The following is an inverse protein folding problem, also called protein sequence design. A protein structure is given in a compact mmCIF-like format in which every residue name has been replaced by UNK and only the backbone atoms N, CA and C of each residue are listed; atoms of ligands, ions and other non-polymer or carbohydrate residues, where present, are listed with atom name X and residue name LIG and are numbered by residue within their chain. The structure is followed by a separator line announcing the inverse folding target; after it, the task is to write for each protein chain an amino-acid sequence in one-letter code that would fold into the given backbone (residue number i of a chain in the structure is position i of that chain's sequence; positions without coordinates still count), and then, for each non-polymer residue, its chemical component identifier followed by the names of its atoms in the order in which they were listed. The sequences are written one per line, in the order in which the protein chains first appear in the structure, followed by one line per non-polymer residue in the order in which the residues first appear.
data_IF_480628375840
#
_entry.id   IF_480628375840
#
_cell.length_a   1.000
_cell.length_b   1.000
_cell.length_c   1.000
_cell.angle_alpha   90.00
_cell.angle_beta   90.00
_cell.angle_gamma   90.00
#
_symmetry.space_group_name_H-M   'P 1'
#
loop_
_entity.id
_entity.type
_entity.pdbx_description
1 polymer ?
#
# COMPACT_ATOMS: atom_id res chain seq x y z
N UNK A 1 11.93 9.58 -0.41
CA UNK A 1 11.78 8.79 0.06
C UNK A 1 11.50 8.50 1.27
N UNK A 2 11.90 8.45 2.46
CA UNK A 2 11.13 8.63 3.49
C UNK A 2 10.41 10.28 3.96
N UNK A 3 10.70 11.00 3.53
CA UNK A 3 9.98 11.96 3.44
C UNK A 3 8.45 12.08 3.07
N UNK A 4 8.02 11.39 1.23
CA UNK A 4 6.86 10.84 1.33
C UNK A 4 5.67 10.12 1.78
N UNK A 5 6.75 8.95 1.96
CA UNK A 5 6.18 7.63 2.99
C UNK A 5 5.62 8.49 4.40
N UNK A 6 6.42 9.18 5.33
CA UNK A 6 6.08 10.24 6.38
C UNK A 6 4.46 10.66 5.97
N UNK A 7 4.25 11.55 4.87
CA UNK A 7 3.46 12.05 4.48
C UNK A 7 2.24 11.36 4.13
N UNK A 8 2.48 9.86 3.49
CA UNK A 8 1.53 8.62 3.24
C UNK A 8 0.85 8.08 4.00
N UNK A 9 1.41 7.99 5.65
CA UNK A 9 0.92 7.10 6.45
C UNK A 9 -0.04 7.74 7.48
N UNK A 10 -0.07 8.73 7.57
CA UNK A 10 -1.44 9.16 8.65
C UNK A 10 -2.63 8.91 7.24
N UNK A 11 -2.48 8.86 5.98
CA UNK A 11 -3.60 8.28 5.21
C UNK A 11 -4.12 6.62 5.28
N UNK A 12 -2.93 5.81 5.09
CA UNK A 12 -3.03 4.51 5.24
C UNK A 12 -3.64 4.33 7.08
N UNK A 13 -3.44 4.79 7.89
CA UNK A 13 -4.03 4.48 9.15
C UNK A 13 -5.46 4.97 9.11
N UNK A 14 -6.07 6.10 8.53
CA UNK A 14 -6.74 7.08 8.57
C UNK A 14 -7.61 5.58 7.65
N UNK A 15 -7.54 5.38 6.64
CA UNK A 15 -7.95 3.96 5.42
C UNK A 15 -8.34 2.87 6.51
N UNK A 16 -7.66 2.71 7.29
CA UNK A 16 -7.94 0.96 8.36
C UNK A 16 -8.59 1.29 9.47
N UNK A 17 -8.62 2.38 10.15
CA UNK A 17 -9.76 2.98 11.06
C UNK A 17 -11.23 3.11 10.26
N UNK A 18 -11.23 3.72 9.30
CA UNK A 18 -12.67 3.64 8.36
C UNK A 18 -13.09 2.57 8.70
N UNK A 19 -12.12 1.28 7.22
CA UNK A 19 -12.34 0.31 7.16
C UNK A 19 -12.83 -0.12 8.34
N UNK A 20 -12.21 -0.52 9.65
CA UNK A 20 -12.88 -1.13 10.43
C UNK A 20 -13.52 -0.19 11.53
N UNK A 21 -14.27 0.73 10.99
CA UNK A 21 -15.39 1.21 11.29
C UNK A 21 -16.73 0.70 10.19
N UNK A 22 -16.20 0.59 9.09
CA UNK A 22 -17.34 0.33 8.25
C UNK A 22 -17.60 -1.23 8.33
N UNK A 23 -16.72 -2.10 9.28
CA UNK A 23 -16.94 -3.58 9.61
C UNK A 23 -17.80 -3.45 10.50
N UNK A 24 -18.30 -2.39 11.25
CA UNK A 24 -19.11 -2.54 12.83
C UNK A 24 -20.70 -2.37 11.54
N UNK A 25 -21.87 -3.38 12.53
CA UNK A 25 -23.00 -3.39 12.13
C UNK A 25 -23.74 -2.14 12.62
N UNK A 26 -23.14 -1.44 13.76
CA UNK A 26 -23.99 -0.88 14.23
C UNK A 26 -23.99 0.87 13.59
N UNK A 27 -22.85 1.22 12.58
CA UNK A 27 -22.71 1.88 11.51
C UNK A 27 -23.34 2.15 10.98
N UNK A 28 -23.78 1.06 10.37
CA UNK A 28 -24.46 0.66 9.14
C UNK A 28 -26.32 0.95 9.67
N UNK A 29 -26.34 0.53 10.97
CA UNK A 29 -27.75 1.75 11.47
C UNK A 29 -27.99 3.41 11.45
N UNK A 30 -26.32 3.84 11.37
CA UNK A 30 -26.95 5.21 10.99
C UNK A 30 -26.74 5.43 9.43
N UNK A 31 -26.97 5.38 8.72
CA UNK A 31 -27.23 5.69 6.98
C UNK A 31 -26.40 6.87 6.63
N UNK A 32 -26.31 7.84 7.58
CA UNK A 32 -25.54 9.24 7.31
C UNK A 32 -24.37 8.77 7.89
N UNK A 33 -24.00 8.40 8.69
CA UNK A 33 -22.72 8.12 8.99
C UNK A 33 -21.62 6.99 8.05
N UNK A 34 -22.50 5.91 7.86
CA UNK A 34 -22.02 4.92 6.55
C UNK A 34 -21.49 5.64 5.19
N UNK A 35 -22.35 6.61 5.02
CA UNK A 35 -22.11 7.17 3.70
C UNK A 35 -21.18 8.27 3.49
N UNK A 36 -20.81 9.11 4.32
CA UNK A 36 -20.19 10.20 5.46
C UNK A 36 -18.23 8.89 5.27
N UNK A 37 -18.35 8.09 6.12
CA UNK A 37 -17.23 7.10 5.96
C UNK A 37 -16.82 6.33 4.54
N UNK A 38 -18.02 5.56 3.91
CA UNK A 38 -18.18 5.21 2.77
C UNK A 38 -17.55 6.58 1.49
N UNK A 39 -17.51 7.47 1.53
CA UNK A 39 -16.86 8.52 0.63
C UNK A 39 -15.38 8.53 1.04
N UNK A 40 -15.34 9.02 2.16
CA UNK A 40 -13.71 9.17 2.37
C UNK A 40 -12.59 8.10 2.12
N UNK A 41 -13.53 6.80 2.64
CA UNK A 41 -12.92 5.38 1.90
C UNK A 41 -12.39 5.46 1.09
N UNK A 42 -13.20 5.64 -0.44
CA UNK A 42 -13.19 5.97 -1.29
C UNK A 42 -12.57 6.63 -1.74
N UNK A 43 -12.44 8.17 -1.27
CA UNK A 43 -11.25 8.96 -1.37
C UNK A 43 -9.79 8.66 -1.07
N UNK A 44 -9.70 7.74 -0.14
CA UNK A 44 -8.10 7.27 -0.03
C UNK A 44 -7.63 6.15 -0.27
N UNK A 45 -8.86 5.14 -1.26
CA UNK A 45 -8.35 4.06 -1.50
C UNK A 45 -7.26 4.04 -2.39
N UNK A 46 -7.54 5.32 -3.54
CA UNK A 46 -6.30 5.25 -4.77
C UNK A 46 -5.00 5.19 -4.04
N UNK A 47 -4.60 6.01 -2.81
CA UNK A 47 -3.54 6.37 -2.46
C UNK A 47 -3.52 4.92 -1.73
N UNK A 48 -3.86 4.29 -0.57
CA UNK A 48 -3.61 3.30 -0.67
C UNK A 48 -3.26 2.29 -1.44
N UNK A 49 -4.30 2.35 -2.43
CA UNK A 49 -4.01 1.23 -3.46
C UNK A 49 -2.24 1.39 -4.22
N UNK A 50 -2.04 2.72 -5.02
CA UNK A 50 -0.93 2.79 -5.24
C UNK A 50 0.28 2.34 -3.78
N UNK A 51 0.32 2.60 -2.73
CA UNK A 51 1.09 2.55 -1.46
C UNK A 51 1.43 0.78 -1.64
N UNK A 52 0.58 0.37 -1.43
CA UNK A 52 0.23 -1.43 -1.43
C UNK A 52 1.40 -2.22 -2.59
N UNK A 53 0.57 -1.56 -3.70
CA UNK A 53 1.88 -1.95 -5.11
C UNK A 53 3.00 -1.39 -4.63
N UNK A 54 3.43 -0.30 -4.43
CA UNK A 54 5.02 0.11 -4.30
C UNK A 54 5.88 -0.91 -3.04
N UNK A 55 4.98 -1.11 -2.18
CA UNK A 55 5.24 -1.87 -0.85
C UNK A 55 5.79 -3.45 -1.24
N UNK A 56 4.88 -4.12 -2.12
CA UNK A 56 4.74 -5.35 -2.75
C UNK A 56 6.31 -5.32 -3.40
N UNK A 57 6.02 -4.38 -4.91
CA UNK A 57 7.73 -4.45 -5.23
C UNK A 57 8.90 -3.95 -4.51
N UNK A 58 8.95 -3.22 -3.68
CA UNK A 58 9.97 -3.26 -2.55
C UNK A 58 9.81 -4.59 -2.04
N UNK A 59 9.12 -5.54 -1.36
CA UNK A 59 9.92 -6.83 -0.75
C UNK A 59 10.58 -7.55 -1.77
N UNK A 60 9.48 -7.62 -3.07
CA UNK A 60 9.90 -8.76 -4.15
C UNK A 60 11.18 -8.31 -4.63
N UNK A 61 11.89 -7.39 -4.44
CA UNK A 61 12.92 -6.21 -4.77
C UNK A 61 14.09 -6.90 -3.53
N UNK A 62 13.77 -6.64 -2.41
CA UNK A 62 14.43 -7.42 -1.38
C UNK A 62 14.63 -8.76 -1.10
N UNK A 63 13.63 -9.44 -1.62
CA UNK A 63 13.70 -11.13 -1.75
C UNK A 63 14.39 -11.54 -2.47
N UNK A 64 14.50 -11.00 -4.06
CA UNK A 64 15.15 -11.65 -5.05
C UNK A 64 16.77 -10.77 -4.95
N UNK A 65 16.95 -9.59 -4.05
CA UNK A 65 18.58 -9.48 -3.38
C UNK A 65 18.70 -10.62 -2.72
N UNK A 66 18.27 -11.19 -1.63
CA UNK A 66 18.35 -12.23 -0.84
C UNK A 66 18.64 -13.05 -1.45
N UNK A 67 18.04 -13.81 -2.76
CA UNK A 67 18.13 -15.06 -3.01
C UNK A 67 19.46 -14.91 -4.12
N UNK A 68 19.53 -13.31 -4.55
CA UNK A 68 20.64 -13.36 -5.18
C UNK A 68 22.21 -13.52 -4.48
N UNK A 69 22.19 -13.01 -3.40
CA UNK A 69 23.50 -12.75 -2.09
C UNK A 69 23.42 -14.75 -1.97
N UNK A 70 22.60 -15.58 -2.46
CA UNK A 70 22.57 -17.24 -1.91
C UNK A 70 22.67 -17.86 -2.92
N UNK A 71 22.24 -17.25 -4.51
CA UNK A 71 22.58 -18.12 -5.83
C UNK A 71 22.65 -17.45 -6.56
N UNK A 72 23.74 -16.83 -7.12
CA UNK A 72 24.12 -15.83 -8.46
C UNK A 72 23.26 -16.03 -9.50
N UNK A 73 22.89 -17.05 -9.70
CA UNK A 73 21.83 -17.18 -10.63
C UNK A 73 20.31 -16.28 -10.91
N UNK A 74 19.71 -15.88 -9.53
CA UNK A 74 18.80 -15.13 -8.99
C UNK A 74 18.99 -13.57 -9.24
N UNK A 75 20.53 -12.92 -9.74
CA UNK A 75 21.05 -11.48 -9.94
C UNK A 75 20.48 -11.17 -11.13
N UNK A 76 20.20 -11.92 -12.39
CA UNK A 76 19.63 -11.42 -13.71
C UNK A 76 17.89 -11.04 -13.25
N UNK A 77 17.12 -11.01 -11.93
CA UNK A 77 16.00 -10.85 -12.10
C UNK A 77 15.91 -9.46 -11.31
N UNK A 78 17.00 -8.95 -10.43
CA UNK A 78 17.18 -8.02 -9.87
C UNK A 78 16.54 -6.45 -10.70
N UNK A 79 17.43 -6.54 -11.74
CA UNK A 79 16.97 -5.05 -13.03
C UNK A 79 15.67 -5.10 -12.78
N UNK A 80 14.90 -6.18 -13.24
CA UNK A 80 13.69 -5.67 -13.58
C UNK A 80 12.41 -5.17 -12.41
N UNK A 81 12.96 -5.95 -11.50
CA UNK A 81 12.35 -5.64 -10.17
C UNK A 81 12.85 -4.13 -9.37
N UNK A 82 13.84 -3.35 -9.45
CA UNK A 82 14.25 -2.50 -9.72
C UNK A 82 13.21 -1.55 -10.29
N UNK A 83 13.05 -1.80 -11.85
CA UNK A 83 12.45 -1.11 -12.79
C UNK A 83 10.87 -0.84 -11.87
N UNK A 84 10.34 -2.16 -11.95
CA UNK A 84 8.93 -2.14 -11.58
C UNK A 84 8.98 -1.41 -10.37
N UNK A 85 9.73 -1.01 -9.04
CA UNK A 85 9.94 -0.32 -8.03
C UNK A 85 9.62 1.09 -8.03
N UNK A 86 10.75 1.43 -9.32
CA UNK A 86 10.20 2.69 -10.15
C UNK A 86 9.16 3.02 -10.80
N UNK A 87 8.87 2.39 -11.36
CA UNK A 87 7.43 2.71 -12.26
C UNK A 87 6.23 2.70 -11.08
N UNK A 88 6.28 1.48 -10.16
CA UNK A 88 5.29 2.17 -8.59
C UNK A 88 5.21 3.06 -7.91
N UNK A 89 6.48 4.42 -7.91
CA UNK A 89 6.47 5.33 -7.58
C UNK A 89 6.34 6.57 -8.55
N UNK A 90 5.92 6.42 -9.97
CA UNK A 90 5.51 7.61 -10.82
C UNK A 90 4.19 7.33 -10.83
#
# INVERSE_FOLDING_TARGET
MAEAFAAVQPLLDEYEDIERQLSDPAVHADGGRARTLGRRFAELGRVVAAHHVWEAAQDDLAAARGMAEADPEFADEVPALEAAVEDATE
#
